data_IF_892299085254
#
_entry.id   IF_892299085254
#
_cell.length_a   1.000
_cell.length_b   1.000
_cell.length_c   1.000
_cell.angle_alpha   90.00
_cell.angle_beta   90.00
_cell.angle_gamma   90.00
#
_symmetry.space_group_name_H-M   'P 1'
#
loop_
_entity.id
_entity.type
_entity.pdbx_description
1 polymer ?
#
# COMPACT_ATOMS: atom_id res chain seq x y z
N UNK A 1 31.89 -17.68 28.78
CA UNK A 1 32.70 -18.33 27.07
C UNK A 1 32.09 -18.18 26.31
N UNK A 2 30.49 -18.34 26.37
CA UNK A 2 29.46 -18.95 25.72
C UNK A 2 28.72 -17.47 25.17
N UNK A 3 28.93 -15.89 25.18
CA UNK A 3 28.59 -14.52 24.51
C UNK A 3 29.27 -14.30 23.76
N UNK A 4 30.40 -14.80 23.27
CA UNK A 4 31.41 -14.06 22.17
C UNK A 4 30.57 -14.96 20.92
N UNK A 5 29.86 -16.20 20.86
CA UNK A 5 29.48 -16.59 20.08
C UNK A 5 28.52 -16.29 18.82
N UNK A 6 27.66 -15.89 19.93
CA UNK A 6 26.38 -15.28 19.10
C UNK A 6 26.35 -14.36 18.61
N UNK A 7 27.02 -12.85 18.94
CA UNK A 7 27.32 -11.89 18.25
C UNK A 7 28.32 -11.90 16.79
N UNK A 8 28.96 -13.00 16.65
CA UNK A 8 29.61 -12.89 15.59
C UNK A 8 28.67 -13.70 14.81
N UNK A 9 27.88 -14.62 14.57
CA UNK A 9 27.33 -14.92 13.85
C UNK A 9 26.41 -14.03 13.64
N UNK A 10 25.59 -13.21 13.90
CA UNK A 10 24.94 -12.15 13.32
C UNK A 10 25.57 -10.86 12.91
N UNK A 11 26.64 -10.92 13.04
CA UNK A 11 27.23 -9.50 11.82
C UNK A 11 27.65 -10.79 11.09
N UNK A 12 28.07 -11.88 10.63
CA UNK A 12 28.56 -12.84 9.63
C UNK A 12 27.20 -12.84 9.20
N UNK A 13 25.52 -12.66 9.37
CA UNK A 13 24.84 -13.15 8.23
C UNK A 13 24.69 -11.25 7.70
N UNK A 14 25.03 -10.18 8.42
CA UNK A 14 24.51 -8.76 8.19
C UNK A 14 25.43 -8.71 6.86
N UNK A 15 26.83 -9.33 7.31
CA UNK A 15 27.95 -8.95 5.81
C UNK A 15 27.20 -9.46 4.61
N UNK A 16 26.69 -10.60 5.15
CA UNK A 16 26.37 -11.76 3.65
C UNK A 16 25.21 -10.86 2.84
N UNK A 17 24.18 -10.72 3.70
CA UNK A 17 22.73 -9.90 3.24
C UNK A 17 23.54 -8.58 2.60
N UNK A 18 24.12 -7.91 2.99
CA UNK A 18 24.84 -6.09 2.56
C UNK A 18 25.65 -6.79 0.98
N UNK A 19 26.76 -7.68 1.16
CA UNK A 19 27.51 -8.48 0.41
C UNK A 19 26.07 -8.92 -1.11
N UNK A 20 25.31 -9.63 -0.62
CA UNK A 20 24.30 -10.14 -1.69
C UNK A 20 23.42 -9.13 -2.58
N UNK A 21 23.36 -8.11 -1.95
CA UNK A 21 22.60 -6.36 -2.13
C UNK A 21 23.62 -6.08 -3.23
N UNK A 22 25.19 -5.51 -2.69
CA UNK A 22 26.18 -5.16 -3.69
C UNK A 22 26.22 -5.85 -4.59
N UNK A 23 26.39 -7.50 -4.68
CA UNK A 23 26.46 -7.89 -5.77
C UNK A 23 25.70 -8.12 -7.05
N UNK A 24 24.15 -7.92 -6.67
CA UNK A 24 23.11 -7.38 -7.82
C UNK A 24 22.91 -6.07 -8.27
N UNK A 25 23.99 -5.26 -7.97
CA UNK A 25 24.59 -3.83 -7.98
C UNK A 25 25.86 -3.13 -9.34
N UNK A 26 25.97 -4.51 -9.39
CA UNK A 26 27.76 -4.46 -9.85
C UNK A 26 28.06 -4.60 -11.84
N UNK A 27 26.74 -5.22 -12.57
CA UNK A 27 27.31 -4.67 -13.98
C UNK A 27 25.76 -4.30 -14.48
N UNK A 28 26.29 -3.10 -14.70
CA UNK A 28 25.16 -2.02 -15.72
C UNK A 28 25.89 -1.41 -17.09
N UNK A 29 25.68 -1.17 -18.18
CA UNK A 29 26.37 -0.91 -18.80
C UNK A 29 25.32 0.27 -19.53
N UNK A 30 25.27 1.32 -19.87
CA UNK A 30 24.48 2.30 -20.34
C UNK A 30 24.36 2.24 -21.46
N UNK A 31 23.00 2.33 -22.46
CA UNK A 31 23.03 3.07 -23.86
C UNK A 31 22.02 4.22 -23.53
N UNK A 32 22.06 5.16 -24.59
CA UNK A 32 22.21 6.21 -25.00
C UNK A 32 20.33 6.18 -25.67
N UNK A 33 19.38 7.34 -25.88
CA UNK A 33 17.99 7.28 -26.24
C UNK A 33 17.64 8.14 -26.84
N UNK A 34 17.10 8.12 -28.04
CA UNK A 34 16.28 9.84 -28.72
C UNK A 34 15.12 10.08 -28.28
N UNK A 35 14.92 11.32 -28.20
CA UNK A 35 14.11 12.66 -27.79
C UNK A 35 12.57 11.64 -28.86
N UNK A 36 11.27 12.06 -28.21
CA UNK A 36 10.29 12.63 -28.68
C UNK A 36 9.70 13.74 -28.39
N UNK A 37 8.86 14.28 -29.45
CA UNK A 37 8.42 15.91 -29.33
C UNK A 37 8.15 16.23 -27.91
N UNK A 38 8.55 17.59 -27.53
CA UNK A 38 8.37 17.64 -25.82
C UNK A 38 6.85 18.50 -26.20
N UNK A 39 5.88 18.23 -24.80
CA UNK A 39 4.66 18.75 -24.21
C UNK A 39 6.07 19.92 -23.48
N UNK A 40 4.81 21.18 -23.30
CA UNK A 40 5.01 22.00 -23.21
C UNK A 40 4.65 22.39 -21.86
N UNK A 41 5.82 22.14 -20.76
CA UNK A 41 5.59 22.45 -19.07
C UNK A 41 4.22 22.88 -19.06
N UNK A 42 3.33 22.12 -17.98
CA UNK A 42 2.48 23.13 -17.60
C UNK A 42 3.33 23.46 -16.20
N UNK A 43 3.03 24.68 -15.46
CA UNK A 43 3.18 25.27 -14.28
C UNK A 43 2.03 24.98 -13.37
N UNK A 44 0.57 24.86 -13.42
CA UNK A 44 -0.49 24.73 -13.08
C UNK A 44 -0.06 22.96 -12.68
N UNK A 45 0.22 21.79 -13.28
CA UNK A 45 -0.32 20.64 -12.76
C UNK A 45 1.40 20.18 -11.96
N UNK A 46 2.02 20.58 -12.50
CA UNK A 46 3.38 20.85 -11.58
C UNK A 46 3.24 21.66 -10.12
N UNK A 47 3.09 22.35 -10.38
CA UNK A 47 2.35 22.90 -8.37
C UNK A 47 1.50 22.16 -7.75
N UNK A 48 0.49 20.96 -8.68
CA UNK A 48 -0.65 20.03 -7.88
C UNK A 48 0.03 18.90 -7.75
N UNK A 49 1.03 18.59 -8.53
CA UNK A 49 1.88 17.28 -8.16
C UNK A 49 2.16 17.24 -7.36
N UNK A 50 3.24 18.55 -6.93
CA UNK A 50 4.19 18.77 -5.93
C UNK A 50 3.51 19.27 -4.43
N UNK A 51 2.65 19.50 -4.13
CA UNK A 51 1.47 19.54 -3.41
C UNK A 51 0.87 18.29 -3.10
N UNK A 52 0.49 17.55 -4.03
CA UNK A 52 -0.21 15.74 -4.46
C UNK A 52 0.90 14.84 -3.22
N UNK A 53 2.28 15.33 -3.74
CA UNK A 53 3.09 13.96 -3.41
C UNK A 53 3.74 14.44 -1.92
N UNK A 54 3.56 15.90 -1.68
CA UNK A 54 3.51 16.33 0.21
C UNK A 54 2.65 15.43 0.70
N UNK A 55 1.19 15.88 0.36
CA UNK A 55 0.41 15.29 0.90
C UNK A 55 0.56 13.45 1.10
N UNK A 56 0.69 12.59 0.30
CA UNK A 56 0.93 11.00 0.03
C UNK A 56 1.81 10.97 0.57
N UNK A 57 2.91 11.63 1.29
CA UNK A 57 4.27 10.88 1.81
C UNK A 57 4.07 11.02 2.97
N UNK A 58 3.01 12.33 3.96
CA UNK A 58 2.57 12.25 4.83
C UNK A 58 1.75 11.25 5.24
N UNK A 59 0.71 10.70 4.22
CA UNK A 59 0.08 9.81 4.85
C UNK A 59 1.46 8.31 5.05
N UNK A 60 2.20 8.25 4.68
CA UNK A 60 3.08 7.28 5.18
C UNK A 60 3.58 7.63 6.92
N UNK A 61 4.01 9.19 6.11
CA UNK A 61 4.76 9.64 7.64
C UNK A 61 4.64 11.01 7.85
N UNK A 62 3.81 11.34 8.92
CA UNK A 62 3.16 10.44 10.27
C UNK A 62 1.71 10.00 9.60
N UNK A 63 0.74 9.94 8.85
CA UNK A 63 0.16 9.51 9.07
C UNK A 63 -0.49 7.97 9.34
N UNK A 64 0.31 7.13 8.50
CA UNK A 64 0.32 5.13 8.96
C UNK A 64 0.76 5.25 10.10
N UNK A 65 2.37 5.39 10.38
CA UNK A 65 2.66 5.41 11.14
C UNK A 65 2.50 5.40 12.72
N UNK A 66 1.53 7.01 12.96
CA UNK A 66 0.81 7.11 14.14
C UNK A 66 -0.79 6.46 14.53
N UNK A 67 -1.65 6.44 12.96
CA UNK A 67 -2.58 5.24 12.86
C UNK A 67 -2.16 3.75 13.48
N UNK A 68 -1.14 3.14 13.16
CA UNK A 68 -0.74 1.42 13.32
C UNK A 68 0.18 1.47 14.50
N UNK A 69 0.84 2.66 15.26
CA UNK A 69 0.98 3.22 16.47
C UNK A 69 0.49 3.00 17.28
N UNK A 70 -0.61 3.58 16.96
CA UNK A 70 -1.86 3.79 18.04
C UNK A 70 -2.68 2.37 18.23
N UNK A 71 -2.24 1.77 17.10
CA UNK A 71 -3.43 0.43 17.19
C UNK A 71 -2.78 -1.00 18.40
N UNK A 72 -1.59 -0.82 17.85
CA UNK A 72 -0.44 -2.00 18.63
C UNK A 72 -0.59 -1.95 20.12
N UNK A 73 0.01 -2.84 20.98
CA UNK A 73 0.29 -2.83 22.39
C UNK A 73 1.77 -1.88 22.45
N UNK A 74 1.80 -1.02 23.81
CA UNK A 74 2.31 0.34 23.90
C UNK A 74 4.10 -0.42 23.60
N UNK A 75 4.33 -1.31 24.59
CA UNK A 75 5.68 -2.17 24.15
C UNK A 75 6.13 -2.70 22.94
N UNK A 76 5.50 -2.37 21.39
CA UNK A 76 5.57 -2.18 20.28
C UNK A 76 5.52 -1.00 19.10
N UNK A 77 4.77 0.20 20.01
CA UNK A 77 4.79 0.90 19.08
C UNK A 77 6.14 1.91 18.55
N UNK A 78 7.46 1.71 18.95
CA UNK A 78 8.66 1.96 17.91
C UNK A 78 8.56 1.27 17.05
N UNK A 79 8.76 -0.30 17.54
CA UNK A 79 8.39 -1.00 15.78
C UNK A 79 8.04 -0.62 14.90
N UNK A 80 6.33 -0.04 15.14
CA UNK A 80 6.01 -0.36 14.15
C UNK A 80 6.49 1.63 13.21
N UNK A 81 6.75 2.67 14.42
CA UNK A 81 7.11 3.62 13.26
C UNK A 81 8.51 3.38 12.81
N UNK A 82 9.40 2.89 13.47
CA UNK A 82 10.76 2.45 12.75
C UNK A 82 10.30 1.53 11.51
N UNK A 83 9.42 1.00 11.54
CA UNK A 83 9.36 -0.54 9.66
C UNK A 83 8.72 0.93 9.14
N UNK A 84 7.65 1.83 9.10
CA UNK A 84 7.19 2.97 8.54
C UNK A 84 8.23 3.59 8.30
N UNK A 85 9.19 4.20 8.64
CA UNK A 85 10.49 5.18 8.59
C UNK A 85 11.78 4.30 7.69
N UNK A 86 11.91 2.99 7.71
CA UNK A 86 12.83 2.32 7.30
C UNK A 86 12.18 1.74 6.20
N UNK A 87 11.03 1.26 5.77
CA UNK A 87 10.12 1.08 4.59
C UNK A 87 10.34 2.42 3.61
N UNK A 88 9.79 3.67 4.39
CA UNK A 88 10.53 4.94 3.30
C UNK A 88 11.60 5.17 2.80
N UNK A 89 12.55 5.09 3.82
CA UNK A 89 14.54 5.09 3.59
C UNK A 89 14.38 4.06 2.04
N UNK A 90 14.37 2.44 2.66
CA UNK A 90 14.46 1.70 1.69
C UNK A 90 13.66 1.45 0.41
N UNK A 91 12.44 2.05 0.11
CA UNK A 91 11.82 1.59 -0.93
C UNK A 91 12.20 3.43 -1.72
N UNK A 92 12.89 4.27 -1.17
CA UNK A 92 13.39 5.80 -1.96
C UNK A 92 14.67 5.26 -2.54
N UNK A 93 15.58 4.40 -1.85
CA UNK A 93 16.58 4.28 -2.29
C UNK A 93 16.69 2.86 -3.53
N UNK A 94 15.78 1.86 -3.47
CA UNK A 94 15.32 0.97 -4.43
C UNK A 94 14.76 1.28 -5.70
N UNK A 95 13.96 2.37 -5.25
CA UNK A 95 12.89 3.82 -6.59
C UNK A 95 14.24 3.85 -7.22
N UNK A 96 15.00 4.75 -6.29
CA UNK A 96 16.45 5.38 -7.67
C UNK A 96 17.31 4.57 -8.14
N UNK A 97 17.45 3.10 -7.56
CA UNK A 97 18.05 2.04 -8.55
C UNK A 97 17.60 1.54 -9.16
N UNK A 98 16.33 1.26 -9.12
CA UNK A 98 15.59 -0.29 -10.09
C UNK A 98 14.62 0.18 -9.87
N UNK A 99 13.68 0.44 -9.03
CA UNK A 99 12.20 0.40 -9.27
C UNK A 99 11.26 1.19 -10.13
N UNK A 100 11.67 2.52 -10.46
CA UNK A 100 11.30 3.37 -11.23
C UNK A 100 11.78 2.77 -12.66
N UNK A 101 12.38 2.02 -12.84
CA UNK A 101 12.72 1.50 -14.52
C UNK A 101 11.63 0.20 -14.13
N UNK A 102 11.44 -1.05 -13.62
CA UNK A 102 10.93 -2.01 -13.59
C UNK A 102 9.63 -1.65 -13.32
N UNK A 103 8.92 -0.37 -12.61
CA UNK A 103 7.05 -0.18 -12.84
C UNK A 103 7.12 0.60 -13.79
N UNK A 104 7.69 1.95 -14.56
CA UNK A 104 7.62 2.68 -15.72
C UNK A 104 8.42 2.70 -16.40
N UNK A 105 9.02 2.19 -16.68
CA UNK A 105 10.23 2.10 -17.78
C UNK A 105 9.96 1.36 -18.96
N UNK A 106 10.22 1.13 -20.26
CA UNK A 106 9.76 0.33 -21.50
C UNK A 106 10.53 -1.02 -21.15
N UNK A 107 9.71 -2.06 -21.01
CA UNK A 107 10.32 -3.67 -20.86
C UNK A 107 10.25 -3.98 -21.95
N UNK A 108 10.33 -3.08 -23.30
CA UNK A 108 11.08 -4.01 -25.01
C UNK A 108 9.85 -5.24 -24.72
N UNK A 109 10.75 -6.40 -25.02
CA UNK A 109 9.86 -7.58 -25.00
C UNK A 109 9.13 -8.37 -24.03
N UNK A 110 9.00 -7.80 -22.54
CA UNK A 110 8.52 -8.15 -21.55
C UNK A 110 7.61 -7.15 -21.20
N UNK A 111 7.74 -5.84 -22.04
CA UNK A 111 6.57 -4.28 -21.48
C UNK A 111 5.17 -4.94 -21.07
N UNK A 112 4.84 -6.01 -21.57
CA UNK A 112 3.43 -6.49 -21.04
C UNK A 112 3.12 -6.99 -19.74
N UNK A 113 4.51 -6.88 -18.95
CA UNK A 113 4.48 -7.30 -17.86
C UNK A 113 5.20 -7.18 -16.64
N UNK A 114 6.78 -5.82 -17.04
CA UNK A 114 7.28 -5.79 -16.58
C UNK A 114 8.28 -4.27 -17.35
N UNK A 115 8.68 -3.39 -16.74
CA UNK A 115 9.73 -2.78 -17.42
C UNK A 115 11.29 -2.95 -17.49
N UNK A 116 11.58 -2.27 -18.42
CA UNK A 116 13.77 -2.75 -18.46
C UNK A 116 14.41 -1.95 -17.26
N UNK A 117 15.54 -1.37 -18.46
CA UNK A 117 16.62 -1.08 -16.59
C UNK A 117 17.00 0.41 -17.80
N UNK A 118 16.28 0.60 -18.49
CA UNK A 118 16.63 2.34 -19.09
C UNK A 118 16.21 3.37 -18.41
N UNK A 119 15.60 3.22 -17.29
CA UNK A 119 15.68 3.94 -16.25
C UNK A 119 15.78 3.68 -14.61
N UNK A 120 17.31 3.04 -14.91
CA UNK A 120 17.82 2.66 -13.49
C UNK A 120 18.66 3.35 -13.35
N UNK A 121 18.90 3.77 -11.98
CA UNK A 121 19.43 4.58 -11.73
C UNK A 121 18.94 5.93 -11.51
N UNK A 122 17.68 6.23 -12.29
CA UNK A 122 16.94 7.65 -13.02
C UNK A 122 18.00 8.03 -14.12
N UNK A 123 18.35 6.87 -14.94
CA UNK A 123 18.84 7.10 -16.19
C UNK A 123 18.28 8.15 -16.83
N UNK A 124 18.50 9.05 -17.86
CA UNK A 124 17.73 10.07 -18.07
C UNK A 124 16.65 11.37 -17.78
N UNK A 125 16.62 11.15 -16.34
CA UNK A 125 15.90 11.87 -15.45
C UNK A 125 16.65 13.06 -15.33
N UNK A 126 16.27 14.37 -16.25
CA UNK A 126 16.88 15.33 -15.95
C UNK A 126 16.08 16.44 -15.24
N UNK A 127 16.41 17.78 -15.31
CA UNK A 127 15.94 18.84 -15.24
C UNK A 127 14.94 19.60 -16.53
N UNK A 128 15.24 18.89 -17.45
CA UNK A 128 14.42 19.19 -19.00
C UNK A 128 13.68 18.33 -19.10
N UNK A 129 13.64 16.95 -18.59
CA UNK A 129 13.10 15.56 -18.95
C UNK A 129 11.63 15.66 -18.47
N UNK A 130 10.11 15.41 -19.35
CA UNK A 130 9.06 15.80 -18.98
C UNK A 130 8.48 13.88 -18.92
N UNK A 131 7.23 13.99 -18.16
CA UNK A 131 6.42 12.94 -17.94
C UNK A 131 5.25 13.59 -18.38
N UNK A 132 4.25 13.63 -19.87
CA UNK A 132 3.31 14.50 -20.00
C UNK A 132 4.15 15.50 -19.98
N UNK A 133 3.12 16.61 -19.34
CA UNK A 133 3.56 18.26 -19.35
C UNK A 133 3.79 18.46 -17.83
N UNK A 134 4.45 17.51 -17.33
CA UNK A 134 4.76 17.51 -15.81
C UNK A 134 6.55 17.80 -15.61
N UNK A 135 7.53 17.83 -14.86
CA UNK A 135 8.93 17.76 -14.99
C UNK A 135 8.73 15.92 -14.54
N UNK A 136 9.43 15.05 -15.13
CA UNK A 136 9.73 13.64 -14.95
C UNK A 136 10.08 13.68 -13.68
N UNK A 137 10.48 14.23 -12.98
CA UNK A 137 11.72 14.29 -11.61
C UNK A 137 10.10 14.05 -10.57
N UNK A 138 9.04 15.19 -10.72
CA UNK A 138 8.15 15.36 -9.89
C UNK A 138 7.03 14.32 -10.15
N UNK A 139 6.74 13.26 -11.67
CA UNK A 139 5.76 12.50 -11.90
C UNK A 139 6.77 11.02 -11.07
N UNK A 140 8.00 11.12 -11.30
CA UNK A 140 8.69 10.02 -10.68
C UNK A 140 8.80 10.16 -9.09
N UNK A 141 8.73 11.14 -8.65
CA UNK A 141 8.59 11.64 -6.94
C UNK A 141 7.31 11.42 -6.32
N UNK A 142 6.18 11.37 -7.01
CA UNK A 142 4.80 11.38 -6.78
C UNK A 142 4.07 9.70 -6.62
N UNK A 143 4.92 9.16 -7.76
CA UNK A 143 5.42 7.38 -8.03
C UNK A 143 5.42 6.87 -6.84
N UNK A 144 6.80 7.61 -6.69
CA UNK A 144 7.66 6.54 -5.42
C UNK A 144 6.85 7.05 -3.90
N UNK A 145 5.80 8.01 -4.05
CA UNK A 145 5.04 7.96 -2.71
C UNK A 145 4.02 6.12 -2.70
N UNK A 146 3.44 6.11 -3.87
CA UNK A 146 2.52 5.00 -3.51
C UNK A 146 3.23 3.91 -3.60
N UNK A 147 4.59 3.71 -3.99
CA UNK A 147 5.53 2.38 -3.30
C UNK A 147 6.04 2.88 -2.20
N UNK A 148 6.33 3.49 -1.49
CA UNK A 148 6.13 3.62 -0.11
C UNK A 148 5.16 2.91 0.86
N UNK A 149 4.39 3.60 0.44
CA UNK A 149 3.02 3.42 1.40
C UNK A 149 2.52 1.47 1.29
N UNK A 150 2.53 1.51 0.11
CA UNK A 150 2.29 -0.10 -0.33
C UNK A 150 2.53 -1.16 0.64
N UNK A 151 4.04 -1.19 1.13
CA UNK A 151 4.87 -2.50 2.06
C UNK A 151 4.45 -1.82 3.29
N UNK A 152 4.32 -0.26 3.48
CA UNK A 152 3.82 0.09 4.78
C UNK A 152 2.35 -0.24 5.18
N UNK A 153 1.82 -0.67 4.71
CA UNK A 153 0.57 -1.10 4.56
C UNK A 153 0.27 -2.65 5.05
N UNK A 154 1.20 -3.40 4.79
CA UNK A 154 1.01 -4.71 4.84
C UNK A 154 1.99 -5.03 6.01
N UNK A 155 2.39 -4.12 7.08
CA UNK A 155 3.08 -4.37 8.53
C UNK A 155 1.88 -4.53 9.31
N UNK A 156 1.19 -3.52 9.22
CA UNK A 156 -0.59 -3.98 10.28
C UNK A 156 -0.76 -5.70 10.15
N UNK A 157 -0.65 -6.41 9.09
CA UNK A 157 -0.91 -7.90 8.80
C UNK A 157 0.06 -8.80 9.81
N UNK A 158 1.40 -8.53 9.78
CA UNK A 158 2.29 -9.19 10.73
C UNK A 158 3.14 -7.86 12.08
N UNK A 159 2.49 -6.85 12.20
CA UNK A 159 2.44 -5.95 13.45
C UNK A 159 2.62 -6.98 14.54
N UNK A 160 3.58 -6.91 15.56
CA UNK A 160 3.99 -7.39 17.11
C UNK A 160 4.70 -8.99 16.82
N UNK A 161 4.86 -9.65 15.68
CA UNK A 161 5.35 -10.40 15.49
C UNK A 161 6.29 -10.72 14.56
N UNK A 162 7.00 -10.01 13.47
CA UNK A 162 7.83 -10.11 12.69
C UNK A 162 9.29 -9.68 12.89
N UNK A 163 10.31 -10.41 12.58
CA UNK A 163 11.78 -9.82 12.47
C UNK A 163 11.91 -8.51 12.04
N UNK A 164 12.40 -7.19 12.48
CA UNK A 164 12.77 -6.14 11.76
C UNK A 164 13.11 -6.80 10.66
N UNK A 165 14.65 -7.34 10.52
CA UNK A 165 15.59 -7.97 9.43
C UNK A 165 14.24 -8.70 8.18
N UNK A 166 13.76 -9.63 8.93
CA UNK A 166 12.63 -10.32 7.56
C UNK A 166 11.82 -9.04 7.16
N UNK A 167 11.68 -8.56 7.84
CA UNK A 167 10.71 -6.95 7.23
C UNK A 167 11.29 -6.55 6.08
N UNK A 168 12.73 -6.24 6.32
CA UNK A 168 13.51 -5.19 5.40
C UNK A 168 13.49 -6.34 4.12
N UNK A 169 14.17 -7.55 4.15
CA UNK A 169 14.21 -8.60 3.22
C UNK A 169 12.78 -8.76 2.62
N UNK A 170 12.07 -9.01 3.13
CA UNK A 170 10.65 -9.07 2.58
C UNK A 170 10.17 -8.22 1.88
N UNK A 171 10.07 -7.01 2.15
CA UNK A 171 9.98 -5.62 1.64
C UNK A 171 10.83 -5.66 0.17
N UNK A 172 11.74 -5.28 0.71
CA UNK A 172 12.66 -5.31 -0.96
C UNK A 172 12.43 -6.74 -2.04
N UNK A 173 12.31 -7.56 -1.53
CA UNK A 173 12.17 -8.44 -2.69
C UNK A 173 10.70 -8.44 -3.25
N UNK A 174 9.61 -8.49 -2.24
CA UNK A 174 7.91 -8.32 -2.61
C UNK A 174 8.09 -6.86 -3.39
N UNK A 175 9.03 -5.56 -3.40
CA UNK A 175 8.61 -4.52 -4.24
C UNK A 175 9.20 -4.87 -5.88
N UNK A 176 10.04 -5.60 -5.73
CA UNK A 176 10.47 -6.05 -7.47
C UNK A 176 9.69 -7.18 -7.82
N UNK A 177 9.13 -7.97 -6.84
CA UNK A 177 8.77 -9.62 -7.74
C UNK A 177 7.12 -9.06 -7.64
N UNK A 178 6.41 -8.09 -6.72
CA UNK A 178 5.63 -8.09 -6.62
C UNK A 178 4.83 -6.52 -7.06
N UNK A 179 5.29 -5.24 -6.45
CA UNK A 179 5.26 -4.29 -6.61
C UNK A 179 5.05 -3.57 -8.44
N UNK A 180 6.56 -3.87 -8.61
CA UNK A 180 6.65 -3.13 -9.72
C UNK A 180 6.10 -3.66 -11.15
N UNK A 181 5.89 -5.15 -10.85
CA UNK A 181 5.34 -6.13 -11.91
C UNK A 181 3.29 -5.29 -12.15
N UNK A 182 3.16 -5.24 -10.92
CA UNK A 182 1.77 -4.98 -10.95
C UNK A 182 1.26 -3.49 -11.01
N UNK A 183 2.74 -2.30 -10.71
CA UNK A 183 2.38 -1.37 -11.28
C UNK A 183 2.52 -1.53 -12.61
N UNK A 184 3.64 -1.54 -13.23
CA UNK A 184 3.99 -1.74 -14.61
C UNK A 184 2.42 -2.09 -15.30
N UNK A 185 2.70 -3.43 -15.55
CA UNK A 185 0.81 -4.00 -15.69
C UNK A 185 -0.42 -3.10 -15.82
N UNK A 186 -0.76 -2.56 -14.88
CA UNK A 186 -1.74 -1.11 -14.54
C UNK A 186 -1.24 -0.04 -15.13
N UNK A 187 -0.06 0.51 -15.06
CA UNK A 187 0.21 1.70 -15.11
C UNK A 187 1.24 2.38 -15.96
N UNK A 188 2.26 0.97 -16.03
CA UNK A 188 3.26 1.67 -17.12
C UNK A 188 3.78 0.54 -18.82
N UNK A 189 2.24 0.98 -19.11
CA UNK A 189 1.97 0.58 -20.78
C UNK A 189 2.07 -1.12 -20.58
N UNK A 190 1.67 -1.77 -19.23
CA UNK A 190 1.60 -3.22 -19.72
C UNK A 190 0.50 -4.09 -19.72
N UNK A 191 0.01 -5.02 -19.95
CA UNK A 191 -0.98 -5.47 -20.27
C UNK A 191 -2.44 -5.61 -19.86
N UNK A 192 -2.75 -5.45 -18.30
CA UNK A 192 -4.03 -4.72 -17.72
C UNK A 192 -4.14 -3.09 -17.92
N UNK A 193 -3.60 -2.71 -18.15
CA UNK A 193 -3.80 -0.86 -18.65
C UNK A 193 -4.12 -1.69 -20.04
N UNK A 194 -3.83 -2.72 -21.45
CA UNK A 194 -4.13 -2.27 -22.34
C UNK A 194 -5.42 -3.00 -22.53
N UNK A 195 -5.87 -4.25 -21.35
CA UNK A 195 -7.02 -4.74 -21.53
C UNK A 195 -8.01 -3.77 -20.95
N UNK A 196 -7.97 -2.51 -20.84
CA UNK A 196 -8.65 -1.55 -20.01
C UNK A 196 -9.11 -1.39 -18.62
N UNK A 197 -8.05 -2.17 -17.68
CA UNK A 197 -8.59 -2.08 -16.31
C UNK A 197 -8.83 -0.70 -15.64
N UNK A 198 -9.78 -0.33 -15.16
CA UNK A 198 -9.86 0.96 -15.04
C UNK A 198 -9.32 0.72 -13.04
N UNK A 199 -8.08 1.03 -12.75
CA UNK A 199 -8.02 1.90 -11.37
C UNK A 199 -7.25 2.70 -11.51
N UNK A 200 -7.44 4.10 -11.07
CA UNK A 200 -6.77 5.49 -10.96
C UNK A 200 -6.19 5.70 -10.14
N UNK A 201 -6.04 5.37 -9.12
CA UNK A 201 -5.27 5.60 -7.69
C UNK A 201 -4.25 4.03 -7.33
N UNK A 202 -4.89 3.23 -7.78
CA UNK A 202 -4.33 2.14 -6.98
C UNK A 202 -5.18 1.03 -5.92
N UNK A 203 -6.33 0.81 -6.45
CA UNK A 203 -7.27 -0.82 -5.88
C UNK A 203 -6.44 -1.58 -6.22
N UNK A 204 -6.11 -2.18 -7.21
CA UNK A 204 -4.65 -3.16 -7.68
C UNK A 204 -3.27 -3.42 -6.61
N UNK A 205 -2.59 -1.95 -7.37
CA UNK A 205 -1.50 -1.46 -7.34
C UNK A 205 -1.43 -1.26 -6.12
N UNK A 206 -1.74 -1.16 -4.70
CA UNK A 206 -1.84 -0.33 -3.81
C UNK A 206 -2.62 -1.86 -2.29
N UNK A 207 -3.83 -1.44 -2.90
CA UNK A 207 -4.96 -2.08 -1.78
C UNK A 207 -5.27 -3.67 -1.71
N UNK A 208 -5.51 -3.97 -2.99
CA UNK A 208 -5.54 -5.37 -2.93
C UNK A 208 -4.13 -6.02 -2.34
N UNK A 209 -3.02 -5.64 -3.13
CA UNK A 209 -1.54 -6.22 -3.04
C UNK A 209 -1.37 -6.26 -2.02
N UNK A 210 -1.78 -5.16 -1.13
CA UNK A 210 -0.82 -4.93 0.06
C UNK A 210 -2.17 -5.95 1.30
N UNK A 211 -3.19 -5.70 0.78
CA UNK A 211 -3.94 -6.84 1.77
C UNK A 211 -3.69 -8.48 1.18
N UNK A 212 -4.10 -8.79 0.42
CA UNK A 212 -3.37 -9.92 0.03
C UNK A 212 -1.98 -10.41 0.97
N UNK A 213 -1.34 -9.80 0.46
CA UNK A 213 0.31 -9.87 1.17
C UNK A 213 0.14 -9.80 2.57
N UNK A 214 -0.53 -9.50 3.47
CA UNK A 214 -1.23 -9.10 4.65
C UNK A 214 -1.54 -10.51 5.02
N UNK A 215 -2.55 -10.83 4.39
CA UNK A 215 -3.39 -12.04 4.58
C UNK A 215 -2.55 -13.15 4.99
N UNK A 216 -1.46 -13.52 3.56
CA UNK A 216 -0.71 -14.58 3.21
C UNK A 216 0.77 -14.20 4.75
N UNK A 217 1.26 -13.14 4.55
CA UNK A 217 1.99 -12.50 6.43
C UNK A 217 0.97 -13.21 7.29
N UNK A 218 -0.03 -13.00 7.36
CA UNK A 218 -0.52 -13.26 8.32
C UNK A 218 -0.84 -15.09 8.56
N UNK A 219 -1.18 -15.17 8.12
CA UNK A 219 -1.35 -16.99 7.83
C UNK A 219 0.21 -17.59 8.01
N UNK A 220 1.70 -17.35 7.29
CA UNK A 220 2.38 -17.80 7.51
C UNK A 220 3.19 -17.56 8.73
N UNK A 221 2.98 -16.41 9.38
CA UNK A 221 3.30 -16.13 11.05
C UNK A 221 2.57 -16.46 11.82
N UNK A 222 1.39 -17.24 11.68
CA UNK A 222 0.45 -17.88 12.55
C UNK A 222 0.08 -16.38 13.69
N UNK A 223 -1.05 -16.97 14.56
CA UNK A 223 -1.01 -16.11 15.70
C UNK A 223 -0.25 -15.51 16.98
N UNK A 224 -0.31 -14.56 17.04
CA UNK A 224 0.22 -13.59 18.43
C UNK A 224 -0.12 -14.70 19.24
N UNK A 225 0.72 -14.42 20.51
CA UNK A 225 0.56 -14.96 21.88
C UNK A 225 -0.89 -14.68 22.39
N UNK A 226 -1.66 -14.95 22.67
CA UNK A 226 -2.71 -15.23 23.20
C UNK A 226 -4.15 -14.63 22.48
N UNK A 227 -3.81 -15.21 21.28
CA UNK A 227 -5.02 -14.99 20.03
C UNK A 227 -5.57 -15.65 19.80
N UNK A 228 -7.41 -15.85 20.05
CA UNK A 228 -8.20 -14.89 20.18
C UNK A 228 -8.39 -14.58 21.57
N UNK A 229 -7.79 -15.49 22.38
CA UNK A 229 -8.90 -14.99 23.81
C UNK A 229 -8.20 -14.28 24.74
N UNK A 230 -7.18 -13.65 24.81
CA UNK A 230 -6.67 -12.22 25.21
C UNK A 230 -7.09 -11.19 24.41
N UNK A 231 -7.39 -10.15 24.51
CA UNK A 231 -7.86 -9.21 24.35
C UNK A 231 -6.61 -8.40 24.16
N UNK A 232 -6.55 -7.72 23.12
CA UNK A 232 -5.32 -6.77 22.84
C UNK A 232 -5.20 -5.07 22.39
N UNK A 233 -6.50 -4.87 22.81
CA UNK A 233 -6.94 -3.70 22.44
C UNK A 233 -5.53 -2.50 21.98
N UNK A 234 -6.19 -1.70 21.13
CA UNK A 234 -5.00 -0.30 21.03
C UNK A 234 -4.88 0.26 22.46
N UNK A 235 -3.29 0.56 22.40
CA UNK A 235 -3.00 1.01 23.35
C UNK A 235 -3.31 2.98 23.33
N UNK A 236 -3.51 3.32 22.11
CA UNK A 236 -3.62 4.95 22.34
C UNK A 236 -4.48 5.47 21.15
N UNK A 237 -5.74 4.92 21.34
CA UNK A 237 -6.62 5.67 20.25
C UNK A 237 -6.78 7.18 19.42
N UNK A 238 -6.43 7.98 20.87
CA UNK A 238 -6.14 9.52 20.15
C UNK A 238 -4.99 9.60 19.36
N UNK A 239 -3.87 8.94 19.23
CA UNK A 239 -2.82 8.86 18.20
C UNK A 239 -3.51 8.10 17.39
N UNK A 240 -4.19 6.84 17.32
CA UNK A 240 -4.74 6.32 16.03
C UNK A 240 -5.60 7.46 15.48
N UNK A 241 -6.53 8.41 16.03
CA UNK A 241 -7.60 9.27 15.08
C UNK A 241 -6.70 10.22 14.59
N UNK A 242 -5.28 10.39 15.22
CA UNK A 242 -4.95 11.99 14.53
C UNK A 242 -4.10 10.84 13.00
N UNK A 243 -3.88 9.87 13.43
CA UNK A 243 -3.05 9.07 12.54
C UNK A 243 -4.06 9.20 11.21
N UNK A 244 -5.15 8.43 11.68
CA UNK A 244 -6.26 8.71 10.98
C UNK A 244 -7.01 9.99 9.80
N UNK A 245 -6.48 11.07 10.77
CA UNK A 245 -6.90 12.29 10.41
C UNK A 245 -5.97 12.78 9.07
N UNK A 246 -5.00 12.20 9.79
CA UNK A 246 -3.74 12.55 8.65
C UNK A 246 -3.53 11.80 7.30
N UNK A 247 -4.38 10.44 7.25
CA UNK A 247 -4.61 9.57 5.92
C UNK A 247 -5.92 9.91 5.50
N UNK A 248 -6.38 10.45 5.90
CA UNK A 248 -7.87 11.42 5.37
C UNK A 248 -7.43 12.80 4.19
N UNK A 249 -6.63 13.58 4.98
CA UNK A 249 -6.37 14.33 4.70
C UNK A 249 -5.16 14.68 3.44
N UNK A 250 -4.47 13.49 3.32
CA UNK A 250 -3.14 13.27 2.31
C UNK A 250 -4.10 12.05 1.22
N UNK A 251 -5.31 11.43 1.49
CA UNK A 251 -5.85 10.83 0.59
C UNK A 251 -6.26 12.08 -0.52
N UNK A 252 -6.49 13.14 -0.46
CA UNK A 252 -6.88 14.04 -1.49
C UNK A 252 -5.62 14.33 -2.52
N UNK A 253 -4.27 13.86 -1.65
CA UNK A 253 -3.16 14.03 -2.88
C UNK A 253 -3.38 12.46 -3.68
N UNK A 254 -3.29 11.43 -2.67
CA UNK A 254 -3.41 10.26 -3.45
C UNK A 254 -4.56 10.15 -4.90
N UNK A 255 -5.44 10.45 -4.40
CA UNK A 255 -6.47 10.05 -5.19
C UNK A 255 -6.84 11.22 -6.25
N UNK A 256 -6.43 12.50 -5.79
CA UNK A 256 -7.19 13.77 -6.95
C UNK A 256 -6.02 14.14 -7.70
N UNK A 257 -4.40 13.51 -6.74
CA UNK A 257 -3.37 13.58 -7.38
C UNK A 257 -2.57 12.86 -8.97
N UNK A 258 -3.51 11.77 -8.51
CA UNK A 258 -3.94 10.52 -9.62
C UNK A 258 -4.02 10.60 -11.04
N UNK A 259 -5.16 12.61 -11.39
CA UNK A 259 -5.39 12.88 -12.33
C UNK A 259 -3.79 13.23 -13.25
N UNK A 260 -2.91 13.53 -12.58
CA UNK A 260 -1.41 13.97 -13.05
C UNK A 260 -1.67 15.52 -13.42
N UNK A 261 -2.97 16.53 -13.05
CA UNK A 261 -3.44 17.28 -13.74
C UNK A 261 -4.53 18.42 -13.10
N UNK A 262 -3.92 19.87 -12.80
CA UNK A 262 -5.07 20.31 -12.06
C UNK A 262 -6.14 20.72 -12.47
N UNK A 263 -6.90 19.76 -12.96
CA UNK A 263 -8.06 19.94 -13.86
C UNK A 263 -9.47 19.44 -13.17
N UNK A 264 -10.55 19.11 -14.22
CA UNK A 264 -11.66 18.67 -13.33
C UNK A 264 -11.95 17.45 -13.00
N UNK A 265 -10.80 16.52 -13.32
CA UNK A 265 -11.08 14.90 -13.33
C UNK A 265 -10.46 15.23 -11.52
N UNK A 266 -9.42 16.09 -10.95
CA UNK A 266 -8.65 16.27 -10.19
C UNK A 266 -9.62 16.67 -8.90
N UNK A 267 -10.31 17.53 -9.52
CA UNK A 267 -11.59 18.16 -8.71
C UNK A 267 -12.80 17.29 -8.32
N UNK A 268 -13.33 16.32 -9.51
CA UNK A 268 -14.17 15.56 -9.21
C UNK A 268 -13.39 14.13 -7.56
N UNK A 269 -11.54 13.80 -8.15
CA UNK A 269 -11.87 12.96 -7.31
C UNK A 269 -11.68 13.22 -6.11
N UNK A 270 -11.59 14.05 -6.40
CA UNK A 270 -11.09 14.77 -4.72
C UNK A 270 -12.56 14.94 -3.71
N UNK A 271 -13.46 15.39 -4.56
CA UNK A 271 -14.57 15.30 -3.88
C UNK A 271 -15.65 14.09 -3.49
N UNK A 272 -15.54 13.15 -4.74
CA UNK A 272 -15.96 11.61 -4.66
C UNK A 272 -15.10 11.21 -3.54
N UNK A 273 -13.59 10.95 -3.43
CA UNK A 273 -12.90 10.60 -2.05
C UNK A 273 -13.54 11.22 -0.58
N UNK A 274 -13.89 12.12 -0.94
CA UNK A 274 -14.50 12.95 0.76
C UNK A 274 -15.34 12.19 1.04
N UNK A 275 -16.15 12.23 -0.52
CA UNK A 275 -17.98 11.21 0.23
C UNK A 275 -17.78 10.01 0.05
N UNK A 276 -16.64 9.34 -0.07
CA UNK A 276 -16.63 7.61 0.33
C UNK A 276 -15.87 7.75 1.61
N UNK A 277 -15.13 8.21 1.67
CA UNK A 277 -14.98 8.42 3.29
C UNK A 277 -15.36 8.47 4.06
N UNK A 278 -16.80 10.08 3.93
CA UNK A 278 -17.64 10.04 4.74
C UNK A 278 -18.70 9.10 4.78
N UNK A 279 -19.00 8.61 3.77
CA UNK A 279 -19.86 7.15 3.58
C UNK A 279 -19.85 5.98 4.58
N UNK A 280 -18.70 5.75 4.59
CA UNK A 280 -17.70 4.68 4.98
C UNK A 280 -17.48 4.61 5.92
N UNK A 281 -17.12 5.66 6.74
CA UNK A 281 -17.32 6.05 8.36
C UNK A 281 -18.83 5.88 9.11
N UNK A 282 -19.60 6.70 8.54
CA UNK A 282 -21.18 6.33 9.04
C UNK A 282 -22.00 5.20 8.68
N UNK A 283 -21.78 4.23 7.72
CA UNK A 283 -21.91 3.01 7.48
C UNK A 283 -21.10 1.96 8.60
N UNK A 284 -20.03 1.82 8.88
CA UNK A 284 -19.46 1.20 9.57
C UNK A 284 -19.71 1.47 10.90
N UNK A 285 -19.91 2.65 11.53
CA UNK A 285 -20.50 3.05 13.04
C UNK A 285 -22.16 2.67 13.12
N UNK A 286 -22.74 2.76 12.29
CA UNK A 286 -24.25 2.25 12.14
C UNK A 286 -24.41 0.88 12.70
N UNK A 287 -23.32 -0.14 10.98
CA UNK A 287 -23.67 -1.38 11.54
C UNK A 287 -22.46 -1.71 12.59
N UNK A 288 -21.63 -1.37 13.19
CA UNK A 288 -21.31 -1.38 14.44
C UNK A 288 -22.22 -1.41 15.30
N UNK A 289 -23.04 -0.20 15.46
CA UNK A 289 -23.90 0.16 16.71
C UNK A 289 -25.40 -1.04 16.59
N UNK A 290 -25.39 -1.17 15.56
CA UNK A 290 -26.57 -2.36 15.51
C UNK A 290 -25.85 -3.58 16.17
N UNK A 291 -24.59 -4.05 16.01
CA UNK A 291 -24.46 -5.31 16.19
C UNK A 291 -23.14 -5.10 17.79
N UNK A 292 -22.96 -4.28 18.29
CA UNK A 292 -22.49 -4.20 19.69
C UNK A 292 -23.44 -3.16 20.66
N UNK A 293 -24.36 -2.57 19.96
CA UNK A 293 -24.95 -1.75 21.17
C UNK A 293 -24.35 -0.42 21.44
N UNK A 294 -23.16 -0.02 20.76
CA UNK A 294 -22.63 0.70 20.69
C UNK A 294 -21.43 1.34 19.87
N UNK A 295 -21.27 2.53 19.15
CA UNK A 295 -20.54 3.15 18.45
C UNK A 295 -19.14 3.21 18.99
N UNK A 296 -18.17 2.85 18.12
CA UNK A 296 -16.54 2.98 18.65
C UNK A 296 -16.07 3.76 18.18
N UNK A 297 -15.17 5.05 18.88
CA UNK A 297 -13.88 5.75 17.64
C UNK A 297 -12.96 5.25 16.73
N UNK A 298 -12.37 3.75 17.43
CA UNK A 298 -11.83 3.34 16.47
C UNK A 298 -12.99 2.28 15.12
N UNK A 299 -14.00 2.11 15.38
CA UNK A 299 -15.13 1.59 14.47
C UNK A 299 -14.96 2.83 13.23
N UNK A 300 -15.39 4.03 13.72
CA UNK A 300 -15.50 5.30 13.10
C UNK A 300 -14.16 5.85 12.04
N UNK A 301 -13.31 5.51 12.26
CA UNK A 301 -12.46 6.05 11.87
C UNK A 301 -11.68 4.77 10.76
N UNK A 302 -11.76 3.52 11.16
CA UNK A 302 -11.58 2.41 9.71
C UNK A 302 -12.89 2.25 9.54
N UNK A 303 -13.89 2.64 9.20
CA UNK A 303 -14.95 2.70 8.50
C UNK A 303 -14.12 3.71 7.55
N UNK A 304 -13.74 4.64 7.37
CA UNK A 304 -13.23 6.42 7.30
C UNK A 304 -12.27 5.65 6.11
N UNK A 305 -11.23 5.12 6.80
CA UNK A 305 -10.21 3.87 5.54
C UNK A 305 -10.67 2.84 5.06
N UNK A 306 -11.86 2.18 5.22
CA UNK A 306 -12.29 1.41 4.22
C UNK A 306 -12.89 1.94 3.58
N UNK A 307 -13.76 2.97 3.57
CA UNK A 307 -14.38 4.21 2.51
C UNK A 307 -13.37 4.91 1.51
N UNK A 308 -12.08 5.10 2.04
CA UNK A 308 -10.88 5.98 1.17
C UNK A 308 -10.40 4.53 0.28
N UNK A 309 -9.90 3.12 1.27
CA UNK A 309 -9.43 2.52 0.11
C UNK A 309 -10.42 1.81 -1.09
N UNK A 310 -11.77 1.80 -0.70
CA UNK A 310 -12.48 1.39 -1.54
C UNK A 310 -12.86 2.47 -3.05
N UNK A 311 -13.25 3.52 -2.48
CA UNK A 311 -13.31 4.53 -3.77
C UNK A 311 -11.81 4.53 -4.89
N UNK A 312 -10.98 4.52 -3.74
CA UNK A 312 -9.56 4.81 -4.64
C UNK A 312 -9.26 4.44 -6.08
N UNK A 313 -9.96 3.11 -6.39
CA UNK A 313 -9.68 2.48 -7.87
C UNK A 313 -10.89 3.43 -8.71
N UNK A 314 -11.86 3.91 -8.45
CA UNK A 314 -13.41 4.19 -8.79
C UNK A 314 -12.70 6.07 -8.96
N UNK A 315 -12.15 6.60 -7.88
CA UNK A 315 -12.30 8.26 -8.09
C UNK A 315 -11.94 9.30 -8.92
N UNK A 316 -11.53 8.47 -10.16
CA UNK A 316 -10.91 9.12 -11.25
C UNK A 316 -12.52 9.08 -12.51
N UNK A 317 -13.29 8.25 -12.03
CA UNK A 317 -14.43 7.17 -12.94
C UNK A 317 -15.44 7.80 -13.08
N UNK A 318 -16.30 8.39 -11.22
CA UNK A 318 -17.67 8.38 -10.45
C UNK A 318 -17.91 9.14 -10.36
N UNK A 319 -19.42 9.56 -10.52
CA UNK A 319 -19.81 10.87 -9.78
C UNK A 319 -20.39 10.50 -8.18
N UNK A 320 -20.75 11.77 -7.39
CA UNK A 320 -20.85 11.81 -6.56
C UNK A 320 -21.74 10.90 -5.77
N UNK A 321 -22.81 10.26 -6.70
CA UNK A 321 -23.95 9.13 -6.39
C UNK A 321 -23.15 7.95 -6.10
N UNK A 322 -22.47 7.35 -7.69
CA UNK A 322 -21.05 6.60 -7.18
C UNK A 322 -20.41 6.61 -6.30
N UNK A 323 -19.89 7.29 -5.40
CA UNK A 323 -18.87 7.35 -4.54
C UNK A 323 -19.64 7.26 -3.12
N UNK A 324 -20.99 8.02 -2.68
CA UNK A 324 -21.77 7.42 -1.89
C UNK A 324 -22.20 6.12 -1.46
N UNK A 325 -22.22 5.43 -2.73
CA UNK A 325 -23.00 4.37 -2.92
C UNK A 325 -21.64 2.67 -2.77
N UNK A 326 -20.17 3.51 -3.22
CA UNK A 326 -19.28 2.89 -2.68
C UNK A 326 -19.09 2.70 -1.38
N UNK A 327 -18.70 3.63 -0.76
CA UNK A 327 -18.43 4.19 1.10
C UNK A 327 -19.40 3.67 1.69
N UNK A 328 -21.03 3.50 0.92
CA UNK A 328 -21.65 2.72 2.82
C UNK A 328 -21.63 1.21 1.91
N UNK A 329 -21.25 0.62 0.84
CA UNK A 329 -21.23 -0.67 0.71
C UNK A 329 -19.20 -0.95 1.05
N UNK A 330 -18.47 -0.08 0.93
CA UNK A 330 -17.37 -0.40 1.83
C UNK A 330 -17.32 -0.08 3.59
N UNK A 331 -18.21 0.28 4.22
CA UNK A 331 -18.14 0.27 5.70
C UNK A 331 -19.10 -0.59 6.11
N UNK A 332 -19.67 -0.96 5.04
CA UNK A 332 -21.07 -2.55 6.25
C UNK A 332 -19.82 -3.85 5.42
N UNK A 333 -19.45 -3.76 3.91
CA UNK A 333 -18.79 -4.85 3.74
C UNK A 333 -17.84 -5.14 4.00
N UNK A 334 -16.90 -4.24 4.60
CA UNK A 334 -15.27 -4.43 5.32
C UNK A 334 -15.43 -4.53 6.35
N UNK A 335 -16.46 -3.83 7.19
CA UNK A 335 -16.43 -4.56 8.97
C UNK A 335 -17.15 -6.04 8.67
N UNK A 336 -18.07 -6.26 8.15
CA UNK A 336 -18.35 -7.79 8.12
C UNK A 336 -17.02 -8.68 7.73
N UNK A 337 -16.15 -8.64 6.95
CA UNK A 337 -15.27 -9.04 6.73
C UNK A 337 -14.10 -9.08 7.89
N UNK A 338 -14.12 -8.01 8.55
CA UNK A 338 -13.14 -7.65 9.55
C UNK A 338 -13.46 -9.17 10.80
N UNK A 339 -15.21 -9.18 10.88
CA UNK A 339 -15.67 -10.46 11.99
C UNK A 339 -15.18 -11.81 11.32
N UNK A 340 -15.72 -11.55 10.20
CA UNK A 340 -14.96 -13.05 9.48
C UNK A 340 -14.17 -13.99 9.56
N UNK A 341 -12.99 -12.70 9.12
CA UNK A 341 -11.23 -12.94 9.08
C UNK A 341 -11.28 -13.46 10.23
N UNK A 342 -11.35 -12.37 11.32
CA UNK A 342 -11.07 -12.62 12.91
C UNK A 342 -11.51 -13.94 13.71
N UNK A 343 -12.80 -13.54 13.67
CA UNK A 343 -14.22 -15.27 14.50
C UNK A 343 -14.15 -16.20 14.01
N UNK A 344 -14.10 -16.21 12.66
CA UNK A 344 -14.76 -17.40 11.84
C UNK A 344 -13.61 -18.52 11.55
N UNK A 345 -12.77 -17.60 10.47
CA UNK A 345 -11.27 -17.95 10.20
C UNK A 345 -10.44 -18.04 10.96
N UNK A 346 -9.92 -17.28 12.02
CA UNK A 346 -9.34 -17.31 12.97
C UNK A 346 -7.88 -16.81 12.96
N UNK A 347 -7.95 -15.67 11.64
CA UNK A 347 -6.64 -15.72 10.84
C UNK A 347 -6.42 -14.26 11.96
N UNK A 348 -5.07 -14.17 12.49
CA UNK A 348 -4.66 -12.94 13.43
C UNK A 348 -3.95 -11.49 12.40
N UNK A 349 -5.00 -11.10 11.41
CA UNK A 349 -4.23 -9.94 10.84
C UNK A 349 -4.71 -8.83 11.36
N UNK A 350 -3.27 -8.49 12.36
CA UNK A 350 -2.94 -7.69 13.48
C UNK A 350 -3.75 -6.59 13.41
N UNK A 351 -3.79 -5.90 12.42
CA UNK A 351 -4.51 -4.60 12.08
C UNK A 351 -5.53 -4.12 11.19
N UNK A 352 -6.27 -5.78 10.53
CA UNK A 352 -7.38 -5.51 9.84
C UNK A 352 -6.86 -5.02 8.14
N UNK A 353 -5.73 -5.27 8.08
CA UNK A 353 -4.95 -5.03 6.40
C UNK A 353 -5.50 -6.01 5.65
N UNK A 354 -6.45 -6.98 5.58
CA UNK A 354 -7.01 -7.60 4.38
C UNK A 354 -8.07 -7.18 4.18
N UNK A 355 -9.15 -7.40 5.45
CA UNK A 355 -10.41 -6.44 5.43
C UNK A 355 -10.90 -5.55 4.88
N UNK A 356 -9.36 -4.30 5.32
CA UNK A 356 -10.10 -2.99 5.18
C UNK A 356 -9.77 -2.71 3.46
N UNK A 357 -8.45 -3.42 3.41
CA UNK A 357 -7.55 -3.24 2.01
C UNK A 357 -7.27 -3.67 0.91
N UNK A 358 -7.57 -5.55 1.28
CA UNK A 358 -7.91 -6.25 0.00
C UNK A 358 -9.39 -6.48 -0.07
N UNK A 359 -10.41 -6.51 0.73
CA UNK A 359 -12.01 -6.62 0.44
C UNK A 359 -12.46 -5.38 0.06
N UNK A 360 -11.89 -4.38 0.49
CA UNK A 360 -12.11 -3.00 -0.09
C UNK A 360 -11.32 -2.64 -1.22
N UNK A 361 -10.52 -2.78 -1.75
CA UNK A 361 -10.23 -2.82 -2.87
C UNK A 361 -10.38 -3.85 -3.95
N UNK A 362 -11.12 -4.86 -3.46
CA UNK A 362 -11.66 -5.74 -4.50
C UNK A 362 -13.02 -5.20 -4.52
N UNK A 363 -14.01 -4.95 -3.64
CA UNK A 363 -15.02 -4.29 -4.02
C UNK A 363 -14.83 -2.96 -4.72
N UNK A 364 -14.28 -2.13 -4.62
CA UNK A 364 -13.54 -0.96 -5.07
C UNK A 364 -13.22 -1.21 -6.94
N UNK A 365 -12.91 -1.49 -7.00
CA UNK A 365 -12.44 -2.37 -8.54
C UNK A 365 -13.66 -2.52 -9.10
N UNK A 366 -14.40 -3.97 -8.53
CA UNK A 366 -15.47 -4.43 -9.09
C UNK A 366 -16.30 -2.96 -9.62
N UNK A 367 -16.43 -2.27 -8.44
CA UNK A 367 -17.98 -1.34 -8.83
C UNK A 367 -17.15 -0.36 -9.84
N UNK A 368 -16.23 -0.10 -9.93
CA UNK A 368 -15.35 1.07 -11.05
C UNK A 368 -16.02 0.50 -11.93
N UNK A 369 -16.16 -0.54 -12.50
CA UNK A 369 -17.03 -1.13 -13.86
C UNK A 369 -17.96 -0.70 -13.75
N UNK A 370 -19.19 -0.44 -12.77
CA UNK A 370 -20.68 -0.71 -12.54
C UNK A 370 -20.45 1.01 -13.15
N UNK A 371 -19.91 2.14 -11.74
CA UNK A 371 -20.24 3.09 -11.65
C UNK A 371 -19.25 4.43 -12.46
N UNK A 372 -18.48 3.95 -13.25
CA UNK A 372 -17.90 4.73 -13.81
C UNK A 372 -19.05 4.92 -15.44
N UNK A 373 -20.19 4.53 -15.88
CA UNK A 373 -20.96 4.63 -16.15
C UNK A 373 -21.63 5.86 -16.29
N UNK A 374 -22.03 6.92 -17.64
CA UNK A 374 -22.84 7.56 -17.81
C UNK A 374 -24.11 7.74 -17.30
N UNK A 375 -24.42 6.35 -17.18
CA UNK A 375 -25.93 6.30 -16.58
C UNK A 375 -26.63 6.38 -14.71
N UNK A 376 -25.01 6.46 -14.53
CA UNK A 376 -25.11 6.31 -12.71
C UNK A 376 -24.18 7.69 -12.39
N UNK A 377 -24.34 8.69 -13.71
CA UNK A 377 -23.20 10.18 -13.12
C UNK A 377 -21.87 9.88 -13.43
N UNK A 378 -21.33 8.99 -13.41
CA UNK A 378 -19.67 8.48 -13.61
C UNK A 378 -19.43 9.23 -15.41
N UNK A 379 -18.13 9.63 -15.31
CA UNK A 379 -17.34 9.75 -16.43
C UNK A 379 -17.57 9.43 -18.01
N UNK A 380 -18.34 7.97 -18.00
CA UNK A 380 -18.86 7.57 -19.12
C UNK A 380 -17.99 6.28 -19.49
N UNK A 381 -18.24 5.11 -20.40
CA UNK A 381 -17.86 3.98 -20.67
C UNK A 381 -17.61 3.60 -22.40
N UNK A 382 -16.97 3.68 -22.77
CA UNK A 382 -16.85 2.96 -24.27
C UNK A 382 -16.97 1.72 -24.40
N UNK A 383 -17.36 1.12 -23.88
CA UNK A 383 -17.83 -0.57 -23.67
C UNK A 383 -19.01 -0.42 -22.80
N UNK A 384 -19.60 -2.09 -22.88
CA UNK A 384 -21.03 -2.24 -21.87
C UNK A 384 -20.30 -2.29 -20.80
N UNK A 385 -21.25 -2.25 -19.40
CA UNK A 385 -20.98 -2.38 -18.16
C UNK A 385 -20.84 -3.52 -17.75
N UNK A 386 -21.36 -4.92 -18.81
CA UNK A 386 -20.84 -6.15 -18.25
C UNK A 386 -19.61 -6.03 -18.68
N UNK A 387 -19.41 -6.15 -19.88
CA UNK A 387 -18.03 -6.10 -20.36
C UNK A 387 -16.60 -5.12 -19.45
N UNK A 388 -16.91 -4.12 -18.96
CA UNK A 388 -15.84 -3.62 -18.03
C UNK A 388 -15.85 -4.45 -16.29
N UNK A 389 -17.13 -4.87 -16.17
CA UNK A 389 -17.06 -5.26 -15.08
C UNK A 389 -16.41 -6.81 -15.23
N UNK A 390 -16.48 -7.55 -16.20
CA UNK A 390 -15.53 -8.52 -16.52
C UNK A 390 -14.01 -8.49 -16.91
N UNK A 391 -13.36 -7.07 -17.36
CA UNK A 391 -12.23 -6.74 -17.29
C UNK A 391 -11.63 -6.20 -15.36
N UNK A 392 -12.50 -6.01 -14.94
CA UNK A 392 -12.30 -4.88 -13.37
C UNK A 392 -11.96 -6.87 -12.54
N UNK A 393 -12.89 -7.57 -12.98
CA UNK A 393 -12.87 -9.16 -12.30
C UNK A 393 -11.45 -9.68 -12.43
N UNK A 394 -11.31 -9.76 -13.86
CA UNK A 394 -9.67 -10.55 -14.68
C UNK A 394 -9.00 -9.51 -13.72
N UNK A 395 -8.28 -8.22 -13.52
CA UNK A 395 -7.83 -7.73 -13.07
C UNK A 395 -7.67 -7.92 -11.24
N UNK A 396 -9.08 -8.04 -10.88
CA UNK A 396 -8.73 -8.94 -9.70
C UNK A 396 -7.89 -10.09 -9.51
N UNK A 397 -8.69 -11.34 -10.09
CA UNK A 397 -8.28 -11.79 -9.97
C UNK A 397 -6.19 -12.37 -10.02
N UNK A 398 -6.16 -11.75 -10.93
CA UNK A 398 -4.71 -11.74 -11.21
C UNK A 398 -3.86 -11.46 -10.83
N UNK A 399 -4.03 -10.58 -10.04
CA UNK A 399 -3.62 -9.24 -8.99
C UNK A 399 -3.45 -10.23 -7.74
N UNK A 400 -4.52 -11.09 -7.04
CA UNK A 400 -4.62 -11.81 -6.16
C UNK A 400 -3.92 -12.74 -6.37
N UNK A 401 -4.09 -13.39 -7.62
CA UNK A 401 -3.07 -15.04 -7.66
C UNK A 401 -1.68 -14.69 -7.73
N UNK A 402 -0.97 -13.66 -8.35
CA UNK A 402 0.20 -12.70 -8.92
C UNK A 402 0.72 -12.70 -7.16
N UNK A 403 0.23 -11.50 -6.37
CA UNK A 403 0.36 -10.91 -5.32
C UNK A 403 0.53 -12.46 -4.20
N UNK A 404 -0.46 -13.26 -4.46
CA UNK A 404 -0.30 -14.16 -3.18
C UNK A 404 0.81 -15.37 -3.28
N UNK A 405 0.78 -15.68 -4.64
CA UNK A 405 2.06 -16.66 -5.12
C UNK A 405 3.52 -16.01 -4.85
N UNK A 406 3.51 -14.86 -5.27
CA UNK A 406 4.98 -14.22 -5.22
C UNK A 406 4.78 -13.72 -3.31
N UNK A 407 4.03 -13.50 -2.74
CA UNK A 407 4.24 -13.45 -1.47
C UNK A 407 4.85 -14.55 -0.54
N UNK A 408 3.76 -15.95 -0.80
CA UNK A 408 4.27 -17.30 0.04
C UNK A 408 5.30 -17.47 -0.23
N UNK A 409 6.17 -17.25 -1.83
CA UNK A 409 7.48 -17.98 -2.14
C UNK A 409 8.59 -16.49 -1.80
N UNK A 410 8.20 -15.48 -1.30
CA UNK A 410 9.58 -14.82 -0.92
C UNK A 410 9.05 -14.63 0.72
N UNK A 411 8.29 -14.63 1.06
CA UNK A 411 8.10 -15.29 2.58
C UNK A 411 9.20 -16.84 3.51
N UNK A 412 8.07 -17.70 2.53
CA UNK A 412 9.04 -19.04 2.70
C UNK A 412 11.01 -19.11 2.50
N UNK A 413 11.11 -18.28 1.28
CA UNK A 413 12.34 -17.82 1.11
C UNK A 413 13.15 -17.66 2.21
N UNK A 414 12.22 -15.89 2.64
CA UNK A 414 12.53 -15.01 3.81
C UNK A 414 12.92 -15.95 5.06
N UNK A 415 11.96 -17.22 5.42
CA UNK A 415 12.08 -17.46 6.68
C UNK A 415 13.32 -18.69 6.65
N UNK A 416 13.12 -19.02 5.38
CA UNK A 416 14.22 -20.04 5.57
C UNK A 416 16.31 -19.55 6.00
N UNK A 417 15.93 -18.39 5.63
CA UNK A 417 17.31 -17.45 5.60
C UNK A 417 17.34 -16.76 6.77
N UNK A 418 16.46 -15.70 7.56
CA UNK A 418 16.22 -15.15 8.42
C UNK A 418 15.40 -15.69 9.70
N UNK A 419 14.87 -16.63 9.46
CA UNK A 419 13.23 -17.14 10.01
C UNK A 419 12.08 -15.98 9.96
N UNK A 420 10.73 -15.56 9.96
CA UNK A 420 10.32 -14.88 10.20
C UNK A 420 9.94 -14.16 11.74
N UNK A 421 9.56 -15.03 12.34
CA UNK A 421 9.05 -15.02 13.52
C UNK A 421 10.04 -14.38 14.76
N UNK A 422 9.96 -13.43 16.06
CA UNK A 422 10.68 -13.49 16.69
C UNK A 422 10.39 -14.67 17.89
N UNK A 423 11.30 -14.65 18.49
CA UNK A 423 10.49 -15.37 19.77
C UNK A 423 9.64 -14.93 20.72
N UNK A 424 8.97 -16.04 21.46
CA UNK A 424 7.89 -16.04 22.24
C UNK A 424 8.41 -14.98 23.46
N UNK A 425 9.63 -14.93 23.75
CA UNK A 425 10.10 -14.30 24.74
C UNK A 425 10.21 -12.31 24.60
N UNK A 426 10.36 -12.21 23.07
CA UNK A 426 10.59 -10.89 22.69
C UNK A 426 9.22 -10.66 22.48
N UNK A 427 8.41 -11.66 21.82
CA UNK A 427 6.50 -10.97 22.07
C UNK A 427 6.18 -10.73 23.28
N UNK A 428 6.27 -11.29 24.81
CA UNK A 428 6.28 -10.80 25.94
C UNK A 428 6.86 -9.83 26.57
N UNK A 429 8.55 -9.19 26.05
CA UNK A 429 8.90 -8.51 26.50
C UNK A 429 8.61 -7.10 25.72
N UNK A 430 8.32 -7.65 24.13
CA UNK A 430 7.88 -6.31 23.51
C UNK A 430 8.88 -6.39 22.51
N UNK A 431 8.63 -5.42 21.34
CA UNK A 431 9.56 -5.59 20.09
C UNK A 431 10.50 -4.73 20.28
N UNK A 432 10.09 -3.10 20.73
CA UNK A 432 10.77 -1.80 20.92
C UNK A 432 12.14 -2.22 21.46
N UNK A 433 11.43 -2.97 23.52
CA UNK A 433 13.05 -3.40 23.82
C UNK A 433 14.14 -4.65 23.20
N UNK A 434 13.32 -5.84 22.36
CA UNK A 434 14.26 -6.65 21.93
C UNK A 434 14.57 -5.99 20.81
N UNK A 435 14.38 -5.67 19.69
CA UNK A 435 14.74 -5.74 18.26
C UNK A 435 15.19 -4.14 18.22
N UNK A 436 15.19 -2.70 19.04
CA UNK A 436 15.11 -1.79 18.91
C UNK A 436 15.90 -1.10 20.38
N UNK A 437 16.30 -1.96 20.98
CA UNK A 437 16.69 -1.15 22.69
C UNK A 437 16.00 -0.31 23.24
N UNK A 438 14.69 0.08 22.57
CA UNK A 438 14.36 1.72 23.31
C UNK A 438 12.82 0.95 23.90
N UNK A 439 12.34 1.94 24.55
CA UNK A 439 10.87 2.19 24.67
C UNK A 439 10.14 3.47 24.52
N UNK A 440 9.43 3.54 24.12
CA UNK A 440 8.45 4.75 23.73
C UNK A 440 7.82 5.62 24.93
N UNK A 441 7.48 4.93 25.86
CA UNK A 441 7.11 5.39 26.88
C UNK A 441 7.50 5.12 28.31
N UNK A 442 8.26 5.99 28.99
CA UNK A 442 8.57 6.12 30.63
C UNK A 442 8.43 5.97 31.36
N UNK A 443 7.13 5.29 31.62
CA UNK A 443 6.19 5.11 32.64
C UNK A 443 6.54 3.77 33.43
#
# INVERSE_FOLDING_TARGET
MHVIGLQEINKMNIIKVTSIVLMLLGTIVLPNTGYAEASELSGANTGWILTSTALVLFMTIPGLAFFYGGLVRNKNVLSVLMQCFALTCLVSVMWVVILYSLALGDGGSLNSIIGGFDKAFMSGVTNESLSGDIPESVFSMFQLTFAIITPALIVGGFAERMKFSSMLMFSALWMIFVYAPICHMVWGGGWLGDLGLMDFAGGTVVHINAGVAALIAAIMLRERKGFPSIPMPPHNLTMTVAGASMLWVGWFGFNAGSALAADQSAGMAMLVTHIGAAAGSLSWMVREWMKQGKPSVLGIVTGMVAGLGTITPASGFVGPMGALFIGVSAGFICYEATQYIKKILRIDDSLDVFPVHGVGGILGTILTGVFASASFGGMGLDISIFDQVVIQVIGVFFTIIWCGFFTYVILKFVDNLLGLRISEEHEETGIDLAEHGEKGYNN
#
